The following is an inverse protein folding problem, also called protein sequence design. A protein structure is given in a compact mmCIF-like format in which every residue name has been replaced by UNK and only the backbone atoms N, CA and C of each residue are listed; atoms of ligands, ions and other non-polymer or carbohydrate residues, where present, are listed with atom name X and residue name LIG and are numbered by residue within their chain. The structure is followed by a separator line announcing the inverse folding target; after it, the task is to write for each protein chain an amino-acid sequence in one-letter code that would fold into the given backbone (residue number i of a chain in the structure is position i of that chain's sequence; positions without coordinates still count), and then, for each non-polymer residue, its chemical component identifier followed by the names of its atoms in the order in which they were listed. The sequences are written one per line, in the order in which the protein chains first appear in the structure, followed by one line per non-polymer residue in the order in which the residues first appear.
data_IF_171878534908
#
_entry.id   IF_171878534908
#
_cell.length_a   1.000
_cell.length_b   1.000
_cell.length_c   1.000
_cell.angle_alpha   90.00
_cell.angle_beta   90.00
_cell.angle_gamma   90.00
#
_symmetry.space_group_name_H-M   'P 1'
#
loop_
_entity.id
_entity.type
_entity.pdbx_description
1 polymer ?
#
# COMPACT_ATOMS: atom_id res chain seq x y z
N UNK A 1 20.09 29.55 -21.43
CA UNK A 1 18.30 29.77 -20.60
C UNK A 1 17.66 30.00 -19.53
N UNK A 2 17.55 31.22 -19.18
CA UNK A 2 17.56 31.77 -17.70
C UNK A 2 16.09 30.59 -17.24
N UNK A 3 16.76 30.56 -16.23
CA UNK A 3 15.63 29.31 -15.20
C UNK A 3 14.87 30.81 -14.79
N UNK A 4 13.67 30.74 -14.40
CA UNK A 4 12.49 31.38 -13.84
C UNK A 4 12.49 30.40 -12.50
N UNK A 5 11.98 31.52 -11.18
CA UNK A 5 11.30 30.61 -10.16
C UNK A 5 10.15 31.80 -9.59
N UNK A 6 9.27 30.85 -9.56
CA UNK A 6 7.81 31.64 -8.86
C UNK A 6 7.87 31.42 -7.56
N UNK A 7 7.68 31.96 -6.54
CA UNK A 7 6.92 31.46 -4.85
C UNK A 7 6.05 32.37 -5.25
N UNK A 8 5.34 31.52 -3.82
CA UNK A 8 3.97 31.43 -3.53
C UNK A 8 3.87 30.71 -2.14
N UNK A 9 3.00 31.64 -1.44
CA UNK A 9 2.42 30.70 -0.23
C UNK A 9 0.85 30.56 -0.29
N UNK A 10 0.13 31.22 -1.11
CA UNK A 10 -1.20 31.09 -1.42
C UNK A 10 -1.60 29.90 -2.46
N UNK A 11 -2.34 29.67 -3.21
CA UNK A 11 -3.13 29.01 -3.93
C UNK A 11 -2.61 29.22 -5.30
N UNK A 12 -2.30 27.91 -5.84
CA UNK A 12 -2.19 27.66 -7.27
C UNK A 12 -3.26 27.78 -8.03
N UNK A 13 -3.94 28.94 -8.77
CA UNK A 13 -4.84 28.72 -9.67
C UNK A 13 -4.88 28.59 -11.17
N UNK A 14 -4.89 27.09 -11.26
CA UNK A 14 -4.99 27.19 -13.44
C UNK A 14 -6.10 26.68 -13.56
N UNK A 15 -6.85 27.96 -14.66
CA UNK A 15 -8.04 27.90 -15.03
C UNK A 15 -7.71 28.24 -16.26
N UNK A 16 -6.87 27.86 -17.29
CA UNK A 16 -6.16 28.01 -18.33
C UNK A 16 -5.01 27.09 -19.21
N UNK A 17 -4.19 27.28 -19.76
CA UNK A 17 -2.75 26.53 -19.60
C UNK A 17 -1.61 26.71 -19.11
N UNK A 18 -0.73 26.31 -18.26
CA UNK A 18 0.37 26.66 -17.92
C UNK A 18 1.32 25.62 -18.66
N UNK A 19 2.48 26.10 -19.49
CA UNK A 19 3.10 25.77 -20.37
C UNK A 19 4.50 25.73 -19.27
N UNK A 20 4.97 25.30 -18.24
CA UNK A 20 6.35 25.98 -18.06
C UNK A 20 7.78 25.98 -19.13
N UNK A 21 8.90 26.72 -19.16
CA UNK A 21 9.77 26.43 -19.89
C UNK A 21 10.15 25.30 -19.34
N UNK A 22 11.34 24.31 -19.52
CA UNK A 22 12.19 23.05 -19.01
C UNK A 22 12.78 22.90 -18.29
N UNK A 23 13.01 24.25 -17.67
CA UNK A 23 13.87 24.89 -16.34
C UNK A 23 13.74 25.48 -15.35
N UNK A 24 12.22 26.09 -15.34
CA UNK A 24 11.83 26.96 -14.37
C UNK A 24 11.34 25.80 -12.92
N UNK A 25 11.02 26.73 -11.96
CA UNK A 25 10.90 26.15 -10.74
C UNK A 25 9.87 26.84 -10.14
N UNK A 26 8.70 26.23 -9.78
CA UNK A 26 7.66 26.46 -8.77
C UNK A 26 7.89 26.11 -7.14
N UNK A 27 7.92 27.05 -6.21
CA UNK A 27 8.51 27.16 -4.81
C UNK A 27 7.08 27.70 -4.00
N UNK A 28 6.26 26.45 -3.38
CA UNK A 28 5.31 26.45 -2.49
C UNK A 28 6.05 26.89 -1.01
N UNK A 29 5.76 27.86 -0.25
CA UNK A 29 6.44 28.68 0.58
C UNK A 29 5.39 28.79 1.66
N UNK A 30 5.82 29.63 3.28
CA UNK A 30 4.36 29.63 4.39
C UNK A 30 3.87 28.59 4.66
N UNK A 31 3.34 28.47 5.90
CA UNK A 31 2.99 27.44 6.70
C UNK A 31 1.55 27.26 6.35
N UNK A 32 0.47 27.91 5.91
CA UNK A 32 -0.58 27.71 5.55
C UNK A 32 -0.81 26.93 4.40
N UNK A 33 -2.39 26.30 4.32
CA UNK A 33 -2.79 25.13 3.28
C UNK A 33 -2.40 26.36 2.01
N UNK A 34 -2.04 25.44 0.68
CA UNK A 34 -2.33 25.80 -0.98
C UNK A 34 -3.10 24.70 -1.35
N UNK A 35 -3.85 25.39 -2.22
CA UNK A 35 -4.81 24.55 -3.18
C UNK A 35 -4.27 24.53 -4.88
N UNK A 36 -4.21 23.61 -4.98
CA UNK A 36 -3.56 23.58 -6.60
C UNK A 36 -4.52 23.17 -7.40
N UNK A 37 -5.14 24.05 -8.18
CA UNK A 37 -6.32 23.43 -9.10
C UNK A 37 -5.67 23.27 -10.70
N UNK A 38 -6.53 22.87 -11.42
CA UNK A 38 -6.69 22.62 -12.04
C UNK A 38 -5.15 21.33 -13.22
N UNK A 39 -4.82 20.97 -14.35
CA UNK A 39 -4.03 19.81 -14.98
C UNK A 39 -3.02 21.07 -14.78
N UNK A 40 -1.71 20.99 -14.50
CA UNK A 40 -0.86 21.38 -15.10
C UNK A 40 0.69 20.43 -15.14
N UNK A 41 1.62 21.09 -16.07
CA UNK A 41 2.88 20.95 -16.49
C UNK A 41 4.00 21.48 -15.50
N UNK A 42 4.58 21.40 -14.51
CA UNK A 42 5.51 21.68 -13.68
C UNK A 42 6.78 21.25 -14.43
N UNK A 43 7.72 22.43 -15.06
CA UNK A 43 9.26 21.93 -14.98
C UNK A 43 10.06 21.23 -13.56
N UNK A 44 9.71 22.34 -12.53
CA UNK A 44 10.34 21.26 -11.43
C UNK A 44 9.29 21.84 -10.18
N UNK A 45 8.92 21.23 -9.08
CA UNK A 45 7.91 21.62 -8.36
C UNK A 45 8.75 21.46 -7.20
N UNK A 46 8.67 22.35 -5.73
CA UNK A 46 9.49 22.23 -4.53
C UNK A 46 8.73 22.68 -3.83
N UNK A 47 8.64 22.05 -2.63
CA UNK A 47 8.28 22.77 -0.89
C UNK A 47 9.26 22.13 -0.31
N UNK A 48 9.69 23.08 1.07
CA UNK A 48 10.41 22.68 2.30
C UNK A 48 10.14 23.11 2.79
N UNK A 49 8.95 23.44 3.27
CA UNK A 49 8.41 24.35 4.52
C UNK A 49 7.62 23.07 5.11
N UNK A 50 8.60 22.75 6.16
CA UNK A 50 7.88 21.33 7.57
C UNK A 50 6.35 22.25 7.79
N UNK A 51 5.46 21.33 7.78
CA UNK A 51 4.21 21.38 8.04
C UNK A 51 3.10 21.99 6.99
N UNK A 52 3.33 21.89 5.72
CA UNK A 52 2.66 22.46 4.80
C UNK A 52 1.96 21.70 4.27
N UNK A 53 0.20 22.27 3.89
CA UNK A 53 -0.67 21.22 3.69
C UNK A 53 -0.66 21.86 1.82
N UNK A 54 -0.80 21.23 0.91
CA UNK A 54 -0.74 20.85 -0.49
C UNK A 54 -1.75 20.10 -0.78
N UNK A 55 -2.67 21.18 -1.41
CA UNK A 55 -4.07 19.88 -1.48
C UNK A 55 -4.57 20.60 -3.37
N UNK A 56 -4.54 19.01 -3.93
CA UNK A 56 -4.45 18.88 -5.28
C UNK A 56 -6.17 18.77 -5.29
N UNK A 57 -6.53 19.47 -6.49
CA UNK A 57 -7.58 19.12 -7.18
C UNK A 57 -8.20 18.03 -7.80
N UNK A 58 -9.37 17.27 -6.97
CA UNK A 58 -9.32 15.80 -6.79
C UNK A 58 -9.77 15.76 -9.07
N UNK A 59 -9.34 14.75 -9.29
CA UNK A 59 -9.15 13.87 -10.68
C UNK A 59 -8.01 14.85 -11.40
N UNK A 60 -7.64 15.83 -10.93
CA UNK A 60 -6.62 16.65 -12.13
C UNK A 60 -5.12 16.16 -11.93
N UNK A 61 -4.76 16.12 -13.21
CA UNK A 61 -3.21 15.78 -12.85
C UNK A 61 -2.10 17.09 -13.22
N UNK A 62 -1.53 16.67 -11.89
CA UNK A 62 0.07 17.13 -11.58
C UNK A 62 1.04 16.80 -12.44
N UNK A 63 1.89 16.95 -14.03
CA UNK A 63 3.00 16.55 -14.39
C UNK A 63 3.83 17.16 -13.86
N UNK A 64 5.11 16.49 -13.15
CA UNK A 64 6.55 17.25 -13.03
C UNK A 64 7.63 16.92 -13.71
N UNK A 65 7.91 17.38 -15.25
CA UNK A 65 8.47 16.92 -15.90
C UNK A 65 9.96 17.02 -15.40
N UNK A 66 10.59 17.78 -14.32
CA UNK A 66 11.96 17.59 -13.98
C UNK A 66 11.77 17.15 -12.52
N UNK A 67 12.96 18.37 -11.73
CA UNK A 67 12.99 17.96 -9.96
C UNK A 67 11.40 18.16 -9.55
N UNK A 68 10.74 16.57 -8.76
CA UNK A 68 10.35 17.31 -7.60
C UNK A 68 10.60 16.94 -6.04
N UNK A 69 10.56 18.10 -5.67
CA UNK A 69 11.51 18.38 -4.36
C UNK A 69 10.30 18.50 -3.34
N UNK A 70 10.24 17.78 -2.27
CA UNK A 70 9.36 17.59 -0.64
C UNK A 70 10.08 17.28 0.02
N UNK A 71 10.12 18.35 1.12
CA UNK A 71 10.84 17.66 2.33
C UNK A 71 10.15 18.37 3.47
N UNK A 72 9.77 17.77 3.85
CA UNK A 72 9.35 17.92 5.38
C UNK A 72 10.38 17.73 6.38
N UNK A 73 10.13 17.79 7.70
CA UNK A 73 10.61 17.64 9.03
C UNK A 73 10.02 16.24 9.95
N UNK A 74 10.67 16.22 10.60
CA UNK A 74 10.23 14.60 12.00
C UNK A 74 9.31 15.96 12.78
N UNK A 75 7.96 15.10 12.67
CA UNK A 75 7.08 15.64 13.12
C UNK A 75 6.57 16.64 12.75
N UNK A 76 6.91 17.12 11.38
CA UNK A 76 6.10 17.90 10.64
C UNK A 76 6.43 18.06 9.45
N UNK A 77 5.58 16.93 8.73
CA UNK A 77 5.49 16.38 7.30
C UNK A 77 4.77 17.42 6.67
N UNK A 78 4.98 17.53 5.02
CA UNK A 78 4.46 17.85 4.16
C UNK A 78 3.03 17.01 3.75
N UNK A 79 1.82 17.71 4.11
CA UNK A 79 0.50 17.28 3.83
C UNK A 79 0.31 17.07 2.59
N UNK A 80 0.10 16.37 1.72
CA UNK A 80 -0.68 15.94 0.40
C UNK A 80 -1.91 15.22 0.21
N UNK A 81 -2.67 16.10 -0.19
CA UNK A 81 -4.41 15.62 -0.24
C UNK A 81 -4.77 16.15 -1.28
N UNK A 82 -6.22 15.72 -1.53
CA UNK A 82 -7.51 15.38 -2.88
C UNK A 82 -7.53 16.76 -1.65
N UNK A 83 -8.59 17.97 -2.53
CA UNK A 83 -9.53 18.60 -2.51
C UNK A 83 -11.06 17.81 -2.23
N UNK A 84 -11.35 16.88 -2.81
CA UNK A 84 -12.39 15.60 -2.16
C UNK A 84 -12.21 14.07 -1.60
N UNK A 85 -12.20 14.40 -0.39
CA UNK A 85 -12.40 12.81 0.56
C UNK A 85 -12.58 11.68 -0.10
N UNK A 86 -11.76 10.81 -0.76
CA UNK A 86 -11.85 9.24 -1.54
C UNK A 86 -11.89 9.67 -2.30
N UNK A 87 -11.62 10.93 -3.31
CA UNK A 87 -11.42 10.85 -4.92
C UNK A 87 -9.72 11.46 -4.95
N UNK A 88 -9.30 10.12 -5.58
CA UNK A 88 -7.07 10.88 -5.96
C UNK A 88 -7.15 12.24 -6.68
N UNK A 89 -6.32 12.69 -6.10
CA UNK A 89 -5.58 13.46 -7.32
C UNK A 89 -4.65 12.72 -7.54
N UNK A 90 -3.89 13.31 -9.20
CA UNK A 90 -3.42 12.49 -10.15
C UNK A 90 -1.88 13.05 -10.23
N UNK A 91 -0.90 12.50 -10.19
CA UNK A 91 0.47 13.03 -10.26
C UNK A 91 0.70 12.29 -11.34
N UNK A 92 1.73 13.17 -12.12
CA UNK A 92 2.74 12.17 -13.16
C UNK A 92 4.49 13.21 -12.88
N UNK A 93 5.01 12.10 -12.22
CA UNK A 93 6.70 12.39 -11.93
C UNK A 93 7.82 12.03 -12.50
N UNK A 94 8.09 12.50 -14.24
CA UNK A 94 8.94 12.12 -15.05
C UNK A 94 10.26 12.48 -14.66
N UNK A 95 10.63 13.35 -13.96
CA UNK A 95 11.93 13.81 -13.55
C UNK A 95 12.48 12.78 -12.15
N UNK A 96 13.23 13.47 -11.65
CA UNK A 96 13.89 13.22 -10.37
C UNK A 96 13.49 13.55 -8.76
N UNK A 97 13.20 12.39 -8.13
CA UNK A 97 12.27 12.43 -6.85
C UNK A 97 12.90 12.88 -5.87
N UNK A 98 12.88 13.73 -4.88
CA UNK A 98 13.83 14.13 -3.81
C UNK A 98 12.48 14.30 -2.22
N UNK A 99 11.85 13.56 -1.93
CA UNK A 99 10.50 13.51 -1.77
C UNK A 99 10.92 12.42 0.01
N UNK A 100 10.74 13.34 0.97
CA UNK A 100 11.04 12.69 2.25
C UNK A 100 10.01 13.53 3.20
N UNK A 101 9.45 12.96 4.57
CA UNK A 101 8.37 13.81 5.55
C UNK A 101 7.50 14.31 4.97
N UNK A 102 6.78 13.32 4.16
CA UNK A 102 5.47 13.70 3.51
C UNK A 102 4.45 12.63 4.50
N UNK A 103 3.15 13.60 4.15
CA UNK A 103 2.01 12.37 4.84
C UNK A 103 1.13 12.47 3.46
N UNK A 104 0.71 11.55 2.65
CA UNK A 104 0.18 11.50 1.60
C UNK A 104 -1.08 10.65 1.63
N UNK A 105 -2.17 11.12 1.24
CA UNK A 105 -3.83 10.57 1.12
C UNK A 105 -4.46 10.84 -0.22
N UNK A 106 -5.48 9.68 -0.88
CA UNK A 106 -6.10 10.06 -1.87
C UNK A 106 -5.16 10.61 -2.98
N UNK A 107 -3.91 9.68 -3.23
CA UNK A 107 -3.31 10.09 -4.64
C UNK A 107 -3.08 8.69 -5.46
N UNK A 108 -2.82 9.23 -6.96
CA UNK A 108 -2.39 8.29 -7.53
C UNK A 108 -1.35 8.38 -8.64
N UNK A 109 -0.31 7.93 -8.12
CA UNK A 109 0.98 8.02 -8.82
C UNK A 109 0.97 7.21 -10.14
N UNK A 110 1.31 8.06 -11.69
CA UNK A 110 1.03 7.82 -13.46
C UNK A 110 2.37 7.29 -13.59
N UNK A 111 3.37 7.44 -12.78
CA UNK A 111 4.66 6.73 -13.14
C UNK A 111 4.70 5.26 -13.37
N UNK A 112 5.81 4.84 -13.92
CA UNK A 112 5.49 2.95 -14.24
C UNK A 112 6.73 2.95 -12.53
N UNK A 113 7.75 3.83 -11.82
CA UNK A 113 8.34 3.62 -10.73
C UNK A 113 7.44 4.19 -9.59
N UNK A 114 7.40 3.12 -8.20
CA UNK A 114 7.11 3.73 -7.25
C UNK A 114 8.06 4.59 -6.70
N UNK A 115 7.56 5.70 -5.86
CA UNK A 115 7.79 7.01 -5.27
C UNK A 115 8.77 6.41 -3.83
N UNK A 116 8.05 5.56 -2.73
CA UNK A 116 8.07 5.53 -1.55
C UNK A 116 9.67 6.08 -0.72
N UNK A 117 8.53 7.25 -0.57
CA UNK A 117 9.20 8.42 0.25
C UNK A 117 9.90 8.38 1.82
N UNK A 118 11.00 8.08 1.54
CA UNK A 118 11.46 8.25 3.26
C UNK A 118 11.01 8.62 4.43
N UNK A 119 10.85 8.25 5.39
CA UNK A 119 10.52 8.76 6.63
C UNK A 119 8.92 9.49 6.48
N UNK A 120 8.23 8.82 5.67
CA UNK A 120 7.05 9.33 5.42
C UNK A 120 6.02 8.43 5.86
N UNK A 121 4.32 9.26 5.61
CA UNK A 121 3.38 8.04 6.61
C UNK A 121 2.38 8.04 4.71
N UNK A 122 1.47 7.12 4.93
CA UNK A 122 0.50 6.15 3.62
C UNK A 122 -0.88 6.73 4.74
N UNK A 123 -1.96 8.21 4.50
CA UNK A 123 -3.03 8.11 5.31
C UNK A 123 -3.81 7.41 4.44
N UNK A 124 -3.74 6.77 3.40
CA UNK A 124 -4.70 5.93 2.72
C UNK A 124 -4.78 6.66 1.44
N UNK A 125 -5.84 5.66 0.47
CA UNK A 125 -6.10 5.59 -0.69
C UNK A 125 -5.08 6.38 -1.87
N UNK A 126 -3.88 5.38 -1.18
CA UNK A 126 -3.10 5.76 -2.68
C UNK A 126 -2.05 5.24 -3.10
N UNK A 127 -2.02 5.23 -5.08
CA UNK A 127 -1.67 4.03 -5.59
C UNK A 127 -0.64 4.55 -6.22
N UNK A 128 0.59 3.68 -6.11
CA UNK A 128 2.01 3.65 -6.65
C UNK A 128 2.78 4.47 -5.90
N UNK A 129 2.24 4.95 -4.59
CA UNK A 129 2.94 5.74 -3.87
C UNK A 129 4.32 5.49 -2.85
N UNK A 130 3.73 4.10 -2.02
CA UNK A 130 4.75 3.40 -0.65
C UNK A 130 5.03 2.33 -1.52
N UNK A 131 6.01 1.42 -0.86
CA UNK A 131 6.24 0.32 -1.40
C UNK A 131 5.08 -0.36 0.08
N UNK A 132 4.62 -1.70 -0.38
CA UNK A 132 4.08 -2.43 0.61
C UNK A 132 5.31 -3.15 1.07
N UNK A 133 5.11 -2.85 2.63
CA UNK A 133 6.08 -3.58 3.14
C UNK A 133 5.24 -5.04 3.63
N UNK A 134 5.55 -5.85 3.44
CA UNK A 134 5.20 -7.41 2.99
C UNK A 134 4.53 -7.70 4.81
N UNK A 135 3.62 -8.26 4.58
CA UNK A 135 3.21 -8.55 6.12
C UNK A 135 4.14 -9.31 6.50
N UNK A 136 5.21 -9.19 8.08
CA UNK A 136 5.89 -10.07 8.39
C UNK A 136 4.98 -11.19 9.08
N UNK A 137 5.34 -12.02 9.14
CA UNK A 137 4.58 -13.42 9.21
C UNK A 137 5.25 -13.83 10.63
N UNK A 138 4.94 -13.93 11.98
CA UNK A 138 5.54 -14.54 12.82
C UNK A 138 5.11 -15.94 12.76
N UNK A 139 4.43 -16.53 12.77
CA UNK A 139 4.00 -18.02 12.34
C UNK A 139 2.43 -18.12 11.30
N UNK A 140 2.95 -19.24 10.66
CA UNK A 140 1.82 -20.25 9.93
C UNK A 140 2.06 -21.43 10.29
N UNK A 141 1.04 -22.42 10.27
CA UNK A 141 0.64 -23.42 10.72
C UNK A 141 -0.59 -24.09 10.58
N UNK A 142 -0.49 -25.45 10.00
CA UNK A 142 -1.73 -26.40 10.00
C UNK A 142 -1.67 -27.49 10.83
N UNK A 143 -2.51 -27.80 11.45
CA UNK A 143 -3.10 -29.07 12.40
C UNK A 143 -4.45 -29.25 11.80
N UNK A 144 -4.18 -30.79 12.29
CA UNK A 144 -5.38 -31.66 11.95
C UNK A 144 -6.64 -31.56 13.01
N UNK A 145 -7.66 -31.61 12.37
CA UNK A 145 -9.12 -31.07 13.51
C UNK A 145 -10.05 -31.82 12.92
N UNK A 146 -11.12 -32.12 13.96
CA UNK A 146 -12.42 -33.23 14.19
C UNK A 146 -13.05 -33.83 12.52
N UNK A 147 -13.50 -34.76 12.47
CA UNK A 147 -14.13 -35.21 11.19
C UNK A 147 -13.41 -34.50 9.34
N UNK A 148 -12.12 -34.84 9.81
CA UNK A 148 -11.21 -34.86 8.73
C UNK A 148 -11.20 -33.27 7.89
N UNK A 149 -11.10 -32.27 8.92
CA UNK A 149 -10.77 -30.86 8.86
C UNK A 149 -8.99 -30.20 9.29
N UNK A 150 -8.67 -29.37 8.53
CA UNK A 150 -7.50 -28.97 8.84
C UNK A 150 -7.92 -27.49 9.27
N UNK A 151 -7.33 -27.07 10.30
CA UNK A 151 -7.36 -26.15 11.23
C UNK A 151 -5.95 -25.13 10.89
N UNK A 152 -5.94 -24.15 10.10
CA UNK A 152 -4.97 -23.22 9.88
C UNK A 152 -4.57 -22.23 11.38
N UNK A 153 -3.65 -21.59 11.16
CA UNK A 153 -3.49 -20.14 12.74
C UNK A 153 -2.37 -19.62 11.67
N UNK A 154 -2.18 -18.52 11.67
CA UNK A 154 -1.01 -17.71 11.55
C UNK A 154 -1.06 -16.37 12.41
N UNK A 155 0.35 -16.14 12.46
CA UNK A 155 0.04 -14.85 13.46
C UNK A 155 1.39 -13.31 12.93
N UNK A 156 0.73 -12.16 12.56
CA UNK A 156 1.71 -11.26 11.94
C UNK A 156 2.25 -10.36 12.87
N UNK A 157 3.31 -9.94 12.76
CA UNK A 157 3.85 -8.75 13.52
C UNK A 157 3.08 -7.35 13.08
N UNK A 158 3.40 -7.19 11.75
CA UNK A 158 2.49 -5.89 11.51
C UNK A 158 1.64 -6.09 10.20
N UNK A 159 0.99 -5.34 9.87
CA UNK A 159 0.05 -5.62 8.86
C UNK A 159 -0.51 -4.04 7.97
N UNK A 160 0.96 -3.25 7.55
CA UNK A 160 0.46 -2.33 7.32
C UNK A 160 -0.25 -2.52 5.92
N UNK A 161 -1.03 -1.58 5.48
CA UNK A 161 -1.82 -1.31 4.05
C UNK A 161 -2.37 -2.77 3.65
N UNK A 162 -2.26 -4.17 4.54
CA UNK A 162 -2.72 -5.30 4.36
C UNK A 162 -4.30 -5.31 4.16
N UNK A 163 -5.14 -5.49 2.87
CA UNK A 163 -6.45 -6.06 2.81
C UNK A 163 -7.06 -7.30 3.10
N UNK A 164 -5.83 -8.11 3.58
CA UNK A 164 -6.47 -9.28 3.92
C UNK A 164 -5.72 -10.60 3.21
N UNK A 165 -6.14 -11.94 3.66
CA UNK A 165 -5.41 -13.11 3.37
C UNK A 165 -6.42 -13.96 2.80
N UNK A 166 -5.44 -14.83 1.52
CA UNK A 166 -6.33 -15.89 1.09
C UNK A 166 -5.41 -17.38 1.25
N UNK A 167 -5.69 -18.31 1.04
CA UNK A 167 -5.15 -19.73 1.48
C UNK A 167 -5.40 -20.72 0.13
N UNK A 168 -4.40 -21.31 0.61
CA UNK A 168 -4.01 -22.22 -0.94
C UNK A 168 -4.07 -23.59 -0.47
N UNK A 169 -4.63 -24.74 -0.57
CA UNK A 169 -4.25 -26.22 -0.66
C UNK A 169 -3.25 -26.57 -1.85
N UNK A 170 -2.87 -27.97 -1.54
CA UNK A 170 -2.23 -28.54 -2.92
C UNK A 170 -2.05 -30.19 -2.12
N UNK A 171 -2.40 -31.16 -2.58
CA UNK A 171 -2.43 -32.55 -2.42
C UNK A 171 -0.84 -33.14 -2.43
N UNK A 172 0.12 -32.47 -3.91
CA UNK A 172 1.10 -32.99 -3.96
C UNK A 172 2.75 -31.96 -3.95
N UNK A 173 3.30 -31.94 -3.66
CA UNK A 173 4.35 -31.36 -3.42
C UNK A 173 5.07 -30.40 -4.31
N UNK A 174 4.80 -30.57 -5.03
CA UNK A 174 4.91 -30.18 -6.79
C UNK A 174 3.95 -29.23 -7.59
N UNK A 175 2.65 -29.47 -6.65
CA UNK A 175 1.76 -29.26 -7.61
C UNK A 175 1.15 -28.29 -7.47
N UNK A 176 -0.03 -27.66 -8.11
CA UNK A 176 -0.46 -26.37 -8.43
C UNK A 176 -1.88 -26.29 -7.23
N UNK A 177 -1.18 -25.14 -6.52
CA UNK A 177 -2.24 -24.55 -4.92
C UNK A 177 -3.56 -24.47 -5.58
N UNK A 178 -4.67 -24.32 -5.21
CA UNK A 178 -5.96 -24.30 -5.54
C UNK A 178 -6.55 -23.35 -3.98
N UNK A 179 -7.17 -22.03 -4.49
CA UNK A 179 -7.70 -21.12 -3.04
C UNK A 179 -8.25 -22.08 -2.79
N UNK A 180 -8.88 -22.08 -1.58
CA UNK A 180 -10.13 -22.87 -0.41
C UNK A 180 -10.95 -21.80 0.25
N UNK A 181 -10.56 -20.70 0.33
CA UNK A 181 -11.52 -19.32 1.09
C UNK A 181 -12.24 -19.12 0.35
N UNK A 182 -13.52 -18.78 0.42
CA UNK A 182 -13.94 -18.19 -1.02
C UNK A 182 -14.33 -16.73 -0.76
N UNK A 183 -13.92 -16.10 0.23
CA UNK A 183 -13.67 -14.33 0.68
C UNK A 183 -12.39 -14.23 0.96
N UNK A 184 -12.32 -13.43 0.30
CA UNK A 184 -10.57 -12.45 1.44
C UNK A 184 -10.89 -12.49 2.73
N UNK A 185 -10.02 -12.89 3.60
CA UNK A 185 -9.91 -12.92 5.18
C UNK A 185 -9.20 -11.72 5.87
N UNK A 186 -10.18 -10.40 5.88
CA UNK A 186 -9.67 -9.06 6.21
C UNK A 186 -8.84 -9.38 7.06
N UNK A 187 -7.98 -8.22 6.61
CA UNK A 187 -7.06 -8.00 7.76
C UNK A 187 -7.37 -7.33 9.10
N UNK A 188 -7.11 -7.42 9.92
CA UNK A 188 -7.58 -6.97 11.71
C UNK A 188 -6.35 -6.33 12.33
N UNK A 189 -5.19 -6.51 12.21
CA UNK A 189 -3.98 -5.90 12.40
C UNK A 189 -4.17 -4.09 12.14
N UNK A 190 -3.59 -3.72 13.18
CA UNK A 190 -4.02 -2.01 12.93
C UNK A 190 -2.48 -1.43 12.15
N UNK A 191 -1.98 -1.24 11.45
CA UNK A 191 -0.34 -0.99 11.21
C UNK A 191 0.70 -1.21 11.55
N UNK A 192 1.40 -1.14 12.92
CA UNK A 192 2.35 -1.42 13.39
C UNK A 192 2.13 -2.56 14.27
N UNK A 193 0.93 -3.13 14.00
CA UNK A 193 0.44 -4.10 14.74
C UNK A 193 -0.28 -5.16 14.20
N UNK A 194 0.25 -6.25 14.27
CA UNK A 194 0.03 -7.25 13.88
C UNK A 194 -1.39 -8.02 14.44
N UNK A 195 -1.86 -9.38 13.71
CA UNK A 195 -3.08 -10.09 14.78
C UNK A 195 -2.72 -11.60 14.43
N UNK A 196 -3.69 -12.24 15.20
CA UNK A 196 -4.24 -13.66 15.09
C UNK A 196 -5.17 -14.46 14.48
N UNK A 197 -5.04 -15.02 13.36
CA UNK A 197 -6.32 -15.58 12.90
C UNK A 197 -6.19 -17.39 12.88
N UNK A 198 -7.25 -17.64 12.33
CA UNK A 198 -7.72 -18.84 12.26
C UNK A 198 -8.62 -19.08 11.07
N UNK A 199 -8.23 -20.14 9.77
CA UNK A 199 -9.03 -20.55 8.76
C UNK A 199 -9.81 -22.72 9.05
N UNK A 200 -10.77 -22.78 9.17
CA UNK A 200 -10.99 -24.12 8.72
C UNK A 200 -10.99 -24.39 7.57
N UNK A 201 -10.49 -25.63 7.33
CA UNK A 201 -10.60 -26.39 5.89
C UNK A 201 -10.91 -27.41 6.14
N UNK A 202 -11.93 -27.92 5.53
CA UNK A 202 -12.50 -29.31 5.43
C UNK A 202 -11.86 -30.46 4.33
N UNK A 203 -10.78 -30.84 4.11
CA UNK A 203 -10.43 -31.24 3.23
C UNK A 203 -10.30 -33.17 3.19
N UNK A 204 -11.03 -33.32 4.28
CA UNK A 204 -11.04 -35.14 4.48
C UNK A 204 -9.60 -35.50 4.36
N UNK A 205 -9.49 -36.98 4.44
CA UNK A 205 -8.25 -37.79 5.11
C UNK A 205 -7.42 -37.64 3.93
N UNK A 206 -6.09 -37.24 4.37
CA UNK A 206 -5.20 -37.38 3.18
C UNK A 206 -3.59 -36.57 3.80
N UNK A 207 -2.93 -35.94 2.83
CA UNK A 207 -1.95 -35.39 3.11
C UNK A 207 -1.95 -33.65 2.06
N UNK A 208 -1.83 -32.64 3.08
CA UNK A 208 -2.25 -31.89 2.38
C UNK A 208 -1.03 -30.61 2.67
N UNK A 209 -1.29 -29.66 1.89
CA UNK A 209 0.27 -28.13 1.95
C UNK A 209 -0.55 -27.65 1.88
N UNK A 210 -0.26 -26.13 2.61
CA UNK A 210 -1.43 -24.85 2.40
C UNK A 210 0.19 -23.77 2.42
N UNK A 211 -0.58 -22.65 1.33
CA UNK A 211 -0.04 -21.40 1.26
C UNK A 211 -0.53 -20.39 2.15
N UNK A 212 -0.18 -19.64 2.70
CA UNK A 212 -1.36 -18.33 2.81
C UNK A 212 -0.99 -17.17 2.16
N UNK A 213 -1.32 -16.39 1.63
CA UNK A 213 -0.94 -15.29 0.47
C UNK A 213 -1.66 -13.83 1.18
N UNK A 214 -0.98 -13.34 1.69
CA UNK A 214 -1.79 -11.83 2.07
C UNK A 214 -1.38 -10.95 1.07
N UNK A 215 -2.55 -10.18 0.63
CA UNK A 215 -2.99 -8.97 -0.33
C UNK A 215 -3.19 -7.80 0.33
N UNK A 216 -2.45 -6.62 -0.51
CA UNK A 216 -2.84 -5.30 0.01
C UNK A 216 -4.07 -4.51 -0.99
N UNK A 217 -4.18 -3.40 -0.37
CA UNK A 217 -5.40 -2.63 -0.88
C UNK A 217 -5.25 -2.27 -2.71
N UNK A 218 -4.08 -2.24 -2.92
CA UNK A 218 -3.66 -2.28 -4.46
C UNK A 218 -3.50 -3.21 -5.19
N UNK A 219 -3.53 -4.89 -4.63
CA UNK A 219 -3.87 -6.26 -5.24
C UNK A 219 -2.13 -6.56 -5.28
N UNK A 220 -1.32 -6.05 -4.57
CA UNK A 220 -0.12 -6.63 -4.71
C UNK A 220 -0.01 -8.00 -3.67
N UNK A 221 0.74 -8.72 -3.75
CA UNK A 221 0.78 -10.17 -2.63
C UNK A 221 2.18 -10.77 -2.68
N UNK A 222 2.24 -11.61 -1.38
CA UNK A 222 3.08 -12.20 -0.93
C UNK A 222 2.92 -13.70 -0.61
N UNK A 223 3.39 -15.07 -0.87
CA UNK A 223 3.68 -16.29 -0.84
C UNK A 223 4.21 -16.94 0.43
N UNK A 224 3.11 -17.43 1.51
CA UNK A 224 4.13 -17.99 2.90
C UNK A 224 3.67 -19.57 3.12
N UNK A 225 5.10 -20.10 3.32
CA UNK A 225 5.02 -21.52 3.60
C UNK A 225 5.66 -22.56 2.20
N UNK A 226 5.57 -23.63 1.90
CA UNK A 226 4.21 -24.12 2.67
C UNK A 226 4.10 -24.56 4.26
N UNK A 227 2.62 -24.89 4.64
CA UNK A 227 2.48 -26.21 5.87
C UNK A 227 2.41 -27.21 5.52
N UNK A 228 2.74 -28.06 6.31
CA UNK A 228 2.63 -29.50 5.80
C UNK A 228 1.18 -30.29 6.91
N UNK A 229 0.41 -30.90 6.73
CA UNK A 229 -0.11 -31.71 7.94
C UNK A 229 -0.68 -33.12 6.71
N UNK A 230 -1.10 -33.90 8.07
CA UNK A 230 -1.62 -35.39 7.78
C UNK A 230 -3.09 -35.24 8.47
N UNK A 231 -4.22 -35.70 7.83
CA UNK A 231 -5.09 -35.59 8.26
C UNK A 231 -5.68 -37.05 7.84
N UNK A 232 -5.56 -38.00 9.20
CA UNK A 232 -6.23 -39.29 9.40
C UNK A 232 -7.34 -39.56 9.27
N UNK A 233 -8.07 -40.62 9.10
CA UNK A 233 -9.65 -40.84 9.36
C UNK A 233 -9.94 -40.81 10.55
N UNK A 234 -11.22 -40.47 11.34
CA UNK A 234 -11.42 -40.83 12.54
C UNK A 234 -11.22 -41.94 12.76
N UNK A 235 -10.32 -42.08 14.43
CA UNK A 235 -10.42 -43.39 15.04
C UNK A 235 -11.53 -44.82 14.91
N UNK A 236 -11.02 -45.89 14.52
CA UNK A 236 -12.30 -46.88 14.75
C UNK A 236 -12.12 -46.84 16.30
N UNK A 237 -12.59 -47.03 16.89
CA UNK A 237 -12.75 -47.63 18.59
C UNK A 237 -11.99 -48.62 18.97
N UNK A 238 -11.06 -48.29 19.62
CA UNK A 238 -10.28 -49.44 20.24
C UNK A 238 -11.60 -50.48 21.08
N UNK A 239 -12.06 -51.57 20.70
CA UNK A 239 -12.67 -52.49 21.20
C UNK A 239 -11.19 -53.04 21.98
N UNK A 240 -11.60 -52.94 23.42
CA UNK A 240 -10.80 -53.60 24.50
C UNK A 240 -11.17 -55.28 24.13
N UNK A 241 -10.89 -55.92 24.04
CA UNK A 241 -11.11 -57.58 24.46
C UNK A 241 -9.44 -57.75 24.63
#
# INVERSE_FOLDING_TARGET
MSSGTIKLGGDWLNTGAFNSDTSGTVVFTGIGQSTITGTNNFANFTCTQPGKQLNFEAGETQTIAGAWTLTGASGNLIRLGSTVAGTRWIVNPQGTRNISFVDVQDSNNLSPDIIDPANSIDSGNNLNWFSVTAVEIVSFAAKEGEQGAVILSWETATEIDNAGFNIYRSKRSDGTYKKVNGKLIPAQGGGSLGASYSYEDTPGKGIFRYKLEDVDYNGVSTMHGPVKVRVRSEGGEARRR
#
